data_IF_687488560974
#
_entry.id   IF_687488560974
#
_cell.length_a   1.000
_cell.length_b   1.000
_cell.length_c   1.000
_cell.angle_alpha   90.00
_cell.angle_beta   90.00
_cell.angle_gamma   90.00
#
_symmetry.space_group_name_H-M   'P 1'
#
loop_
_entity.id
_entity.type
_entity.pdbx_description
1 polymer ?
#
# COMPACT_ATOMS: atom_id res chain seq x y z
N UNK A 1 -0.14 -45.20 -28.88
CA UNK A 1 -0.03 -43.75 -29.80
C UNK A 1 1.19 -43.08 -29.20
N UNK A 2 2.24 -43.66 -29.76
CA UNK A 2 3.53 -44.27 -29.26
C UNK A 2 4.41 -42.84 -29.73
N UNK A 3 4.53 -41.63 -28.87
CA UNK A 3 5.60 -40.65 -29.24
C UNK A 3 7.29 -40.96 -29.24
N UNK A 4 7.80 -41.52 -30.51
CA UNK A 4 9.16 -41.48 -30.53
C UNK A 4 9.83 -40.71 -30.56
N UNK A 5 10.65 -40.40 -29.80
CA UNK A 5 11.58 -39.84 -28.61
C UNK A 5 12.63 -40.10 -29.74
N UNK A 6 13.03 -39.00 -30.87
CA UNK A 6 14.42 -38.76 -31.28
C UNK A 6 15.36 -38.94 -30.33
N UNK A 7 16.62 -39.78 -30.27
CA UNK A 7 17.61 -39.42 -29.86
C UNK A 7 18.38 -38.40 -30.06
N UNK A 8 19.37 -37.18 -28.84
CA UNK A 8 19.77 -36.35 -29.01
C UNK A 8 21.07 -36.48 -29.93
N UNK A 9 21.32 -37.42 -30.28
CA UNK A 9 22.34 -38.03 -31.22
C UNK A 9 22.21 -37.76 -32.49
N UNK A 10 21.25 -37.33 -32.80
CA UNK A 10 20.79 -37.50 -34.20
C UNK A 10 20.99 -35.56 -34.54
N UNK A 11 21.41 -35.08 -33.97
CA UNK A 11 21.14 -33.49 -34.60
C UNK A 11 22.51 -33.14 -35.11
N UNK A 12 22.34 -32.71 -35.96
CA UNK A 12 24.04 -32.38 -36.69
C UNK A 12 24.88 -31.02 -35.91
N UNK A 13 25.69 -31.48 -35.76
CA UNK A 13 27.10 -30.85 -34.75
C UNK A 13 27.09 -29.26 -35.35
N UNK A 14 26.63 -28.87 -36.73
CA UNK A 14 26.11 -27.28 -36.80
C UNK A 14 25.34 -26.64 -36.23
N UNK A 15 24.38 -27.56 -35.45
CA UNK A 15 23.08 -26.99 -34.93
C UNK A 15 23.56 -26.64 -33.68
N UNK A 16 24.29 -27.56 -32.58
CA UNK A 16 24.86 -27.79 -31.36
C UNK A 16 25.70 -26.70 -31.56
N UNK A 17 26.52 -26.07 -32.24
CA UNK A 17 27.41 -25.16 -32.51
C UNK A 17 26.91 -23.31 -32.46
N UNK A 18 26.06 -23.61 -33.59
CA UNK A 18 25.03 -22.59 -33.65
C UNK A 18 24.29 -21.85 -32.19
N UNK A 19 23.41 -23.30 -31.50
CA UNK A 19 22.90 -23.33 -30.20
C UNK A 19 23.87 -22.70 -28.84
N UNK A 20 25.57 -22.91 -28.94
CA UNK A 20 26.50 -22.84 -28.28
C UNK A 20 26.51 -21.02 -28.40
N UNK A 21 27.26 -21.01 -29.82
CA UNK A 21 27.62 -19.27 -30.18
C UNK A 21 26.22 -18.26 -29.70
N UNK A 22 25.07 -18.90 -30.24
CA UNK A 22 23.46 -17.95 -29.32
C UNK A 22 23.64 -18.08 -27.81
N UNK A 23 23.88 -19.21 -27.39
CA UNK A 23 23.75 -19.20 -26.12
C UNK A 23 25.16 -18.15 -25.31
N UNK A 24 25.87 -18.36 -25.78
CA UNK A 24 27.16 -17.55 -25.34
C UNK A 24 27.21 -16.23 -25.69
N UNK A 25 26.38 -15.28 -26.92
CA UNK A 25 26.11 -14.43 -27.49
C UNK A 25 24.85 -14.08 -26.74
N UNK A 26 24.09 -14.67 -26.04
CA UNK A 26 23.14 -14.26 -25.30
C UNK A 26 23.75 -14.16 -23.03
N UNK A 27 25.01 -14.73 -23.09
CA UNK A 27 25.09 -14.38 -22.08
C UNK A 27 26.42 -13.02 -21.46
N UNK A 28 26.96 -12.94 -22.52
CA UNK A 28 27.74 -11.76 -23.02
C UNK A 28 26.54 -10.75 -23.07
N UNK A 29 25.49 -10.94 -23.77
CA UNK A 29 24.81 -9.54 -23.87
C UNK A 29 24.14 -9.62 -22.54
N UNK A 30 23.94 -10.19 -22.10
CA UNK A 30 23.24 -10.20 -20.66
C UNK A 30 24.16 -9.97 -19.70
N UNK A 31 25.19 -10.02 -19.43
CA UNK A 31 26.27 -9.34 -18.52
C UNK A 31 26.94 -7.98 -19.17
N UNK A 32 26.81 -7.44 -20.45
CA UNK A 32 27.26 -6.37 -21.10
C UNK A 32 25.56 -5.41 -20.70
N UNK A 33 24.88 -5.68 -20.14
CA UNK A 33 23.60 -4.55 -19.51
C UNK A 33 23.80 -4.22 -18.06
N UNK A 34 23.41 -3.43 -17.82
CA UNK A 34 24.04 -2.37 -16.79
C UNK A 34 22.20 -3.50 -16.15
N UNK A 35 22.63 -3.58 -14.72
CA UNK A 35 21.64 -4.67 -13.84
C UNK A 35 20.62 -3.64 -14.16
N UNK A 36 19.50 -3.64 -14.20
CA UNK A 36 18.05 -2.55 -14.07
C UNK A 36 18.22 -1.94 -12.74
N UNK A 37 18.86 -0.63 -12.42
CA UNK A 37 18.92 -0.13 -11.34
C UNK A 37 17.06 0.35 -10.89
N UNK A 38 16.73 -0.31 -10.54
CA UNK A 38 15.38 0.19 -10.39
C UNK A 38 15.19 1.05 -9.38
N UNK A 39 14.80 2.33 -9.49
CA UNK A 39 14.78 3.27 -8.51
C UNK A 39 13.61 3.71 -7.79
N UNK A 40 13.39 2.95 -6.89
CA UNK A 40 12.35 2.76 -6.02
C UNK A 40 11.42 4.35 -6.14
N UNK A 41 10.38 4.45 -6.81
CA UNK A 41 9.78 5.79 -6.96
C UNK A 41 9.23 6.42 -5.96
N UNK A 42 9.77 6.85 -5.07
CA UNK A 42 9.04 8.04 -3.22
C UNK A 42 7.73 8.12 -4.30
N UNK A 43 6.89 8.36 -3.38
CA UNK A 43 5.28 8.67 -2.87
C UNK A 43 5.61 9.94 -2.98
N UNK A 44 4.81 10.90 -4.19
CA UNK A 44 4.49 12.38 -4.42
C UNK A 44 3.17 12.88 -3.34
N UNK A 45 3.21 14.16 -2.91
CA UNK A 45 2.21 14.68 -2.13
C UNK A 45 0.88 14.61 -3.34
N UNK A 46 0.03 14.30 -2.66
CA UNK A 46 -1.21 14.01 -3.47
C UNK A 46 -1.98 15.23 -3.84
N UNK A 47 -2.38 15.65 -5.32
CA UNK A 47 -3.12 16.77 -5.97
C UNK A 47 -4.02 17.58 -4.58
N UNK A 48 -4.39 18.51 -5.14
CA UNK A 48 -5.11 19.79 -4.12
C UNK A 48 -6.70 18.91 -4.67
N UNK A 49 -7.41 19.10 -4.02
CA UNK A 49 -8.89 18.59 -3.82
C UNK A 49 -9.39 19.47 -4.78
N UNK A 50 -9.26 20.40 -5.17
CA UNK A 50 -10.17 20.65 -6.19
C UNK A 50 -9.79 20.52 -7.49
N UNK A 51 -8.31 20.07 -7.71
CA UNK A 51 -7.91 19.85 -8.69
C UNK A 51 -8.73 18.00 -9.13
N UNK A 52 -8.60 16.89 -7.91
CA UNK A 52 -9.36 15.93 -8.33
C UNK A 52 -10.76 16.02 -8.59
N UNK A 53 -11.91 17.05 -7.76
CA UNK A 53 -13.37 17.20 -8.20
C UNK A 53 -13.13 17.59 -9.62
N UNK A 54 -11.82 18.20 -10.50
CA UNK A 54 -12.28 18.19 -11.63
C UNK A 54 -11.76 17.43 -12.41
N UNK A 55 -10.55 16.50 -12.10
CA UNK A 55 -10.43 15.14 -12.73
C UNK A 55 -11.59 14.26 -12.70
N UNK A 56 -12.25 13.99 -11.51
CA UNK A 56 -12.99 13.07 -10.65
C UNK A 56 -14.27 13.65 -12.21
N UNK A 57 -14.49 13.86 -13.28
CA UNK A 57 -15.75 14.77 -14.12
C UNK A 57 -17.39 14.30 -13.06
N UNK A 58 -17.19 14.76 -11.90
CA UNK A 58 -18.49 14.69 -11.07
C UNK A 58 -18.95 13.50 -10.09
N UNK A 59 -17.78 12.53 -10.06
CA UNK A 59 -17.82 11.44 -9.45
C UNK A 59 -16.89 11.06 -8.33
N UNK A 60 -16.96 11.88 -7.44
CA UNK A 60 -16.02 11.59 -6.22
C UNK A 60 -15.73 10.71 -5.71
N UNK A 61 -16.59 9.48 -5.48
CA UNK A 61 -16.90 8.33 -4.80
C UNK A 61 -16.15 7.42 -5.65
N UNK A 62 -15.89 7.57 -6.95
CA UNK A 62 -15.30 6.37 -7.74
C UNK A 62 -13.63 6.74 -7.77
N UNK A 63 -13.62 8.23 -7.81
CA UNK A 63 -12.07 8.22 -8.20
C UNK A 63 -11.55 8.41 -6.46
N UNK A 64 -12.43 8.38 -5.39
CA UNK A 64 -11.58 8.16 -3.74
C UNK A 64 -11.50 6.40 -4.11
N UNK A 65 -12.15 5.76 -4.87
CA UNK A 65 -11.82 4.29 -4.52
C UNK A 65 -10.90 3.95 -5.58
N UNK A 66 -10.84 4.64 -6.91
CA UNK A 66 -8.90 4.78 -7.96
C UNK A 66 -8.06 5.33 -7.46
N UNK A 67 -7.91 6.29 -6.30
CA UNK A 67 -7.11 6.59 -5.90
C UNK A 67 -6.57 5.67 -4.53
N UNK A 68 -7.64 4.99 -3.41
CA UNK A 68 -7.39 3.76 -2.88
C UNK A 68 -6.52 2.88 -3.92
N UNK A 69 -7.09 1.80 -5.14
CA UNK A 69 -6.57 1.33 -6.05
C UNK A 69 -5.21 1.28 -6.40
N UNK A 70 -4.83 2.67 -6.57
CA UNK A 70 -3.92 3.16 -7.34
C UNK A 70 -2.68 3.23 -5.73
N UNK A 71 -3.42 3.71 -5.09
CA UNK A 71 -2.32 4.14 -3.81
C UNK A 71 -1.71 2.25 -3.17
N UNK A 72 -2.68 1.55 -3.16
CA UNK A 72 -2.34 -0.10 -3.21
C UNK A 72 -1.41 -0.78 -4.37
N UNK A 73 -1.41 -0.67 -5.29
CA UNK A 73 -0.84 -0.42 -6.34
C UNK A 73 0.57 -0.19 -6.76
N UNK A 74 0.80 0.92 -6.02
CA UNK A 74 2.03 1.87 -5.64
C UNK A 74 2.62 1.23 -5.45
N UNK A 75 2.76 0.05 -4.17
CA UNK A 75 3.55 -1.06 -3.36
C UNK A 75 4.40 -1.79 -3.71
N UNK A 76 3.67 -2.11 -5.37
CA UNK A 76 4.52 -3.06 -6.14
C UNK A 76 4.98 -1.89 -7.70
N UNK A 77 6.17 -2.02 -7.02
CA UNK A 77 6.91 -1.14 -8.20
C UNK A 77 8.06 -2.34 -9.15
N UNK A 78 8.12 -1.96 -10.09
CA UNK A 78 9.10 -2.65 -11.12
C UNK A 78 9.41 -4.30 -10.66
N UNK A 79 8.52 -5.14 -10.05
CA UNK A 79 8.49 -5.92 -9.71
C UNK A 79 9.43 -6.36 -8.56
N UNK A 80 9.55 -5.61 -7.71
CA UNK A 80 10.23 -5.44 -6.32
C UNK A 80 9.09 -4.81 -5.79
N UNK A 81 9.01 -5.12 -4.05
CA UNK A 81 7.75 -4.96 -3.15
C UNK A 81 8.54 -4.08 -2.40
N UNK A 82 8.09 -2.55 -2.63
CA UNK A 82 8.57 -1.52 -1.89
C UNK A 82 7.78 -2.11 0.05
N UNK A 83 9.09 -2.29 0.66
CA UNK A 83 8.50 -2.48 2.19
C UNK A 83 7.56 -1.41 2.59
N UNK A 84 6.56 -1.29 3.60
CA UNK A 84 6.30 -0.53 4.02
C UNK A 84 6.89 0.47 4.83
N UNK A 85 7.62 0.07 5.47
CA UNK A 85 9.05 0.32 5.91
C UNK A 85 9.31 1.75 5.53
N UNK A 86 9.64 1.48 4.08
CA UNK A 86 10.09 2.95 3.36
C UNK A 86 9.36 3.85 2.89
N UNK A 87 8.07 3.42 2.99
CA UNK A 87 7.12 4.69 2.68
C UNK A 87 6.87 5.72 3.66
N UNK A 88 6.94 6.98 3.21
CA UNK A 88 6.92 8.52 3.54
C UNK A 88 4.94 8.42 4.19
N UNK A 89 5.18 8.12 5.82
CA UNK A 89 3.69 8.16 5.90
C UNK A 89 3.09 9.57 6.32
N UNK A 90 3.49 10.36 6.30
CA UNK A 90 3.47 12.02 6.10
C UNK A 90 2.77 12.24 4.72
N UNK A 91 3.01 11.68 3.75
CA UNK A 91 2.44 12.01 2.47
C UNK A 91 1.31 10.65 2.00
N UNK A 92 1.58 9.44 3.04
CA UNK A 92 0.70 8.57 3.04
C UNK A 92 -0.57 8.83 3.68
N UNK A 93 -0.58 9.65 4.65
CA UNK A 93 -1.55 10.00 5.53
C UNK A 93 -2.13 11.34 4.99
N UNK A 94 -1.85 12.42 3.78
CA UNK A 94 -2.04 12.89 3.31
C UNK A 94 -3.02 12.62 2.41
N UNK A 95 -2.68 11.80 1.56
CA UNK A 95 -3.00 10.56 0.24
C UNK A 95 -4.97 10.06 1.26
N UNK A 96 -4.63 9.18 2.38
CA UNK A 96 -5.75 8.74 2.74
C UNK A 96 -6.92 9.84 3.37
N UNK A 97 -5.87 11.58 3.82
CA UNK A 97 -7.09 12.57 3.84
C UNK A 97 -7.74 12.69 2.92
N UNK A 98 -6.74 12.78 1.60
CA UNK A 98 -7.48 13.66 0.74
C UNK A 98 -8.63 12.83 -0.57
N UNK A 99 -8.31 11.08 -0.06
CA UNK A 99 -9.18 10.70 -0.69
C UNK A 99 -10.71 10.22 0.40
N UNK A 100 -10.48 10.68 2.06
CA UNK A 100 -11.84 10.87 2.52
C UNK A 100 -12.58 12.49 2.40
N UNK A 101 -11.53 12.88 2.22
CA UNK A 101 -12.40 14.22 1.59
C UNK A 101 -13.23 13.76 0.50
N UNK A 102 -12.60 12.91 -0.56
CA UNK A 102 -13.39 12.88 -1.79
C UNK A 102 -15.10 11.93 -1.63
N UNK A 103 -14.23 10.85 -0.48
CA UNK A 103 -15.68 9.89 0.11
C UNK A 103 -15.57 9.81 1.45
N UNK A 104 -16.37 11.19 1.84
CA UNK A 104 -16.30 11.61 3.84
C UNK A 104 -17.21 9.82 4.01
N UNK A 105 -17.86 9.01 3.50
CA UNK A 105 -18.70 7.99 4.27
C UNK A 105 -17.74 6.38 3.50
N UNK A 106 -16.50 6.65 3.08
CA UNK A 106 -15.39 5.50 3.05
C UNK A 106 -14.96 5.01 4.36
N UNK A 107 -15.08 3.96 4.66
CA UNK A 107 -14.77 3.14 6.15
C UNK A 107 -13.59 2.13 5.56
N UNK A 108 -12.98 2.40 4.31
CA UNK A 108 -11.97 1.29 3.97
C UNK A 108 -10.53 2.42 4.14
N UNK A 109 -10.58 3.54 3.75
CA UNK A 109 -9.05 4.50 4.15
C UNK A 109 -8.66 4.02 5.86
N UNK A 110 -9.73 4.20 6.72
CA UNK A 110 -9.14 4.11 8.13
C UNK A 110 -9.53 2.46 8.50
N UNK A 111 -9.86 1.05 8.01
CA UNK A 111 -9.24 0.24 7.77
C UNK A 111 -8.09 -0.03 7.56
N UNK A 112 -7.52 0.28 6.39
CA UNK A 112 -6.58 0.07 5.63
C UNK A 112 -4.87 0.65 6.71
N UNK A 113 -5.15 1.87 7.10
CA UNK A 113 -4.78 2.58 8.13
C UNK A 113 -4.34 2.35 9.24
N UNK A 114 -5.29 1.25 9.75
CA UNK A 114 -5.36 0.76 11.34
C UNK A 114 -4.57 -0.84 10.89
N UNK A 115 -4.88 -1.48 9.72
CA UNK A 115 -4.17 -2.79 9.65
C UNK A 115 -3.38 -2.85 9.03
N UNK A 116 -3.22 -2.46 8.00
CA UNK A 116 -1.93 -2.43 7.08
C UNK A 116 -0.90 -1.82 7.37
N UNK A 117 -1.17 -0.27 7.39
CA UNK A 117 0.08 0.30 7.62
C UNK A 117 0.64 0.93 9.19
N UNK A 118 -0.60 0.20 10.18
CA UNK A 118 -0.36 0.58 11.30
C UNK A 118 0.21 -1.11 11.79
N UNK A 119 0.51 -1.91 10.76
CA UNK A 119 1.64 -3.34 11.22
C UNK A 119 3.26 -3.25 10.73
N UNK A 120 3.45 -2.20 10.24
CA UNK A 120 4.92 -2.02 10.50
C UNK A 120 5.64 -1.67 11.65
N UNK A 121 6.87 -2.79 11.88
CA UNK A 121 7.81 -2.34 13.10
C UNK A 121 8.62 -0.93 13.25
N UNK A 122 8.03 -0.30 13.00
CA UNK A 122 8.47 1.69 13.46
C UNK A 122 7.27 1.93 13.91
N UNK A 123 7.66 2.18 15.39
CA UNK A 123 6.85 2.70 16.69
C UNK A 123 5.83 3.84 15.96
N UNK A 124 7.01 5.30 15.30
CA UNK A 124 6.68 6.45 15.22
C UNK A 124 5.27 6.13 13.84
N UNK A 125 5.61 5.52 13.17
CA UNK A 125 5.11 5.40 11.77
C UNK A 125 3.51 5.00 12.00
N UNK A 126 3.54 3.54 13.06
CA UNK A 126 2.59 3.69 13.97
C UNK A 126 1.56 4.11 14.38
N UNK A 127 2.43 5.26 15.47
CA UNK A 127 1.84 6.23 15.89
C UNK A 127 0.94 7.11 14.90
N UNK A 128 2.06 7.35 14.02
CA UNK A 128 0.97 8.28 13.37
C UNK A 128 -0.25 8.03 12.05
N UNK A 129 -0.68 6.61 11.67
CA UNK A 129 -1.74 6.22 11.76
C UNK A 129 -2.89 5.83 12.73
N UNK A 130 -2.34 5.46 14.07
CA UNK A 130 -2.89 5.63 14.87
C UNK A 130 -3.43 7.50 14.75
N UNK A 131 -2.97 8.12 15.20
CA UNK A 131 -3.54 9.49 15.61
C UNK A 131 -4.46 9.63 14.15
N UNK A 132 -3.65 9.33 13.02
CA UNK A 132 -5.00 9.77 12.06
C UNK A 132 -6.09 9.17 11.77
N UNK A 133 -6.57 7.77 12.46
CA UNK A 133 -7.50 7.24 12.91
C UNK A 133 -8.24 8.27 13.74
N UNK A 134 -7.73 8.38 14.81
CA UNK A 134 -8.20 9.13 15.80
C UNK A 134 -8.77 11.01 15.56
N UNK A 135 -8.25 11.26 15.10
CA UNK A 135 -8.40 12.95 13.60
C UNK A 135 -9.91 12.31 13.39
N UNK A 136 -9.63 11.43 12.48
CA UNK A 136 -10.79 10.96 11.58
C UNK A 136 -12.08 10.83 12.25
N UNK A 137 -11.80 10.06 13.64
CA UNK A 137 -13.27 9.86 14.37
C UNK A 137 -13.85 10.72 14.38
N UNK A 138 -13.38 11.82 15.16
CA UNK A 138 -14.14 12.89 15.20
C UNK A 138 -15.11 13.44 14.10
N UNK A 139 -14.71 13.14 12.81
CA UNK A 139 -15.83 13.51 11.54
C UNK A 139 -17.16 12.70 11.40
N UNK A 140 -17.11 11.53 12.19
CA UNK A 140 -18.57 11.07 11.95
C UNK A 140 -17.84 9.42 13.56
N UNK A 141 -18.25 10.37 14.81
CA UNK A 141 -17.91 9.38 15.98
C UNK A 141 -18.65 7.95 16.00
N UNK A 142 -20.17 8.24 15.56
CA UNK A 142 -21.19 6.77 15.53
C UNK A 142 -20.97 5.78 14.40
N UNK A 143 -20.47 6.52 13.40
CA UNK A 143 -19.79 5.20 12.47
C UNK A 143 -18.51 4.64 12.42
N UNK A 144 -17.30 5.49 12.70
CA UNK A 144 -16.34 5.42 12.91
C UNK A 144 -15.47 4.99 14.54
N UNK A 145 -16.25 4.44 15.34
CA UNK A 145 -15.65 3.95 16.91
C UNK A 145 -15.00 2.90 16.71
N UNK A 146 -15.66 1.91 15.79
CA UNK A 146 -15.07 0.78 15.28
C UNK A 146 -13.56 0.71 15.12
N UNK A 147 -13.48 1.23 14.70
CA UNK A 147 -11.70 1.71 13.91
C UNK A 147 -10.93 2.34 15.16
N UNK A 148 -11.51 3.47 15.91
CA UNK A 148 -11.33 3.91 16.90
C UNK A 148 -10.99 2.71 18.18
N UNK A 149 -11.75 2.06 18.54
CA UNK A 149 -11.69 0.47 19.36
C UNK A 149 -10.46 -0.37 18.74
N UNK A 150 -10.29 -0.32 17.16
CA UNK A 150 -8.96 -1.66 17.11
C UNK A 150 -7.97 -0.64 17.19
N UNK A 151 -7.22 0.92 16.96
CA UNK A 151 -6.08 1.32 17.31
C UNK A 151 -5.83 1.38 18.47
N UNK A 152 -6.90 1.78 19.29
CA UNK A 152 -7.23 1.22 21.28
C UNK A 152 -6.21 0.03 21.58
N UNK A 153 -6.45 -0.73 20.69
CA UNK A 153 -6.14 -2.16 21.07
C UNK A 153 -4.73 -2.01 20.78
N UNK A 154 -4.25 -1.54 19.71
CA UNK A 154 -3.41 -1.89 18.74
C UNK A 154 -2.28 -0.86 19.60
N UNK A 155 -2.84 0.78 20.15
CA UNK A 155 -1.83 1.13 21.50
C UNK A 155 -1.32 0.74 22.16
N UNK A 156 -2.44 -0.22 23.15
CA UNK A 156 -2.13 -1.15 24.04
C UNK A 156 -1.36 -1.98 24.24
N UNK A 157 -1.34 -2.98 22.72
CA UNK A 157 -0.84 -4.67 22.58
C UNK A 157 0.30 -4.22 22.14
N UNK A 158 0.75 -3.67 20.47
CA UNK A 158 1.96 -3.32 19.92
C UNK A 158 2.83 -2.53 20.11
N UNK A 159 1.99 -1.00 20.51
CA UNK A 159 3.00 0.05 20.81
C UNK A 159 3.38 -0.05 21.69
N UNK A 160 2.03 -0.43 23.15
CA UNK A 160 2.54 -0.92 24.64
C UNK A 160 2.74 0.52 25.39
N UNK A 161 1.84 1.59 24.73
CA UNK A 161 1.52 2.85 24.80
C UNK A 161 0.26 3.11 25.91
N UNK A 162 0.38 2.85 26.55
CA UNK A 162 -0.84 2.71 27.76
C UNK A 162 -1.82 4.15 27.68
N UNK A 163 -1.38 4.99 28.09
CA UNK A 163 -1.41 6.64 27.84
C UNK A 163 -2.41 6.54 26.53
N UNK A 164 -1.72 6.71 25.13
CA UNK A 164 -2.19 6.50 24.16
C UNK A 164 -3.87 6.15 23.97
N UNK A 165 -3.29 4.80 24.72
CA UNK A 165 -4.86 3.93 24.66
C UNK A 165 -5.97 3.99 25.48
N UNK A 166 -5.89 4.64 26.66
CA UNK A 166 -6.33 5.87 27.21
C UNK A 166 -7.07 6.59 26.92
N UNK A 167 -6.14 7.39 25.79
CA UNK A 167 -6.69 8.67 25.31
C UNK A 167 -7.86 8.48 24.15
N UNK A 168 -7.74 7.93 23.63
CA UNK A 168 -8.59 6.73 22.79
C UNK A 168 -9.76 6.08 23.07
N UNK A 169 -9.66 5.54 24.82
CA UNK A 169 -10.96 4.69 25.05
C UNK A 169 -11.22 5.70 25.79
N UNK A 170 -10.98 7.01 26.06
CA UNK A 170 -11.74 7.86 27.02
C UNK A 170 -12.81 8.80 25.63
N UNK A 171 -11.94 8.72 24.37
CA UNK A 171 -13.16 9.60 23.38
C UNK A 171 -13.80 8.91 22.67
N UNK A 172 -14.12 7.47 22.92
CA UNK A 172 -14.99 6.59 22.17
C UNK A 172 -15.78 6.99 23.46
N UNK A 173 -15.41 6.98 24.28
CA UNK A 173 -16.82 7.11 26.10
C UNK A 173 -17.75 8.46 25.91
N UNK A 174 -16.56 9.15 25.63
CA UNK A 174 -17.48 10.62 25.26
C UNK A 174 -18.68 11.00 24.33
N UNK A 175 -17.53 10.41 23.29
CA UNK A 175 -18.35 10.60 21.56
C UNK A 175 -18.84 10.10 20.87
N UNK A 176 -18.46 8.70 20.90
CA UNK A 176 -19.25 7.46 20.83
C UNK A 176 -20.99 7.42 21.78
N UNK A 177 -21.54 7.94 21.34
CA UNK A 177 -22.78 7.18 22.00
C UNK A 177 -23.48 6.30 21.22
N UNK A 178 -23.40 5.45 21.65
CA UNK A 178 -24.79 4.77 20.94
C UNK A 178 -25.78 4.33 21.37
N UNK A 179 -26.75 4.92 20.36
CA UNK A 179 -27.92 5.63 20.28
C UNK A 179 -28.70 3.59 20.24
N UNK A 180 -28.64 3.14 21.23
CA UNK A 180 -29.16 1.83 21.90
C UNK A 180 -30.68 2.04 21.29
#
# INVERSE_FOLDING_TARGET
MNEQQRSVHNVPKIIILLLILSLGGQIIWHYQLPSPSTKIKKLTVPPQSELLNILSFGDTVVSARILMLWLQAFDIQTGQFLPYQQLDYNKLQQWLEQILLLDPNSQYPLLVASHLYASVPDHKKQRLMLEFVYQQFFVDPEKRWSWLAHVTVIAKHRLKDLSLALKYAQAISAHATPNM
#
